data_IF_939265593258
#
_entry.id   IF_939265593258
#
_cell.length_a   1.000
_cell.length_b   1.000
_cell.length_c   1.000
_cell.angle_alpha   90.00
_cell.angle_beta   90.00
_cell.angle_gamma   90.00
#
_symmetry.space_group_name_H-M   'P 1'
#
loop_
_entity.id
_entity.type
_entity.pdbx_description
1 polymer ?
#
# COMPACT_ATOMS: atom_id res chain seq x y z
N UNK A 1 13.59 21.38 -11.89
CA UNK A 1 14.81 20.11 -12.28
C UNK A 1 15.81 20.18 -11.47
N UNK A 2 16.81 20.69 -11.18
CA UNK A 2 18.46 21.11 -10.72
C UNK A 2 17.91 20.34 -9.18
N UNK A 3 17.31 20.94 -8.42
CA UNK A 3 17.04 20.45 -6.82
C UNK A 3 16.66 19.28 -6.87
N UNK A 4 15.76 18.80 -7.56
CA UNK A 4 15.82 17.32 -7.20
C UNK A 4 16.01 16.20 -7.32
N UNK A 5 17.37 16.55 -8.85
CA UNK A 5 18.91 15.62 -9.25
C UNK A 5 19.26 15.73 -7.88
N UNK A 6 19.79 16.66 -7.45
CA UNK A 6 20.44 17.47 -6.25
C UNK A 6 20.19 16.54 -4.80
N UNK A 7 18.79 16.29 -4.72
CA UNK A 7 18.11 15.68 -3.60
C UNK A 7 18.32 14.16 -3.87
N UNK A 8 17.90 13.51 -4.81
CA UNK A 8 18.32 12.22 -5.65
C UNK A 8 19.86 11.90 -5.46
N UNK A 9 21.00 12.59 -5.84
CA UNK A 9 21.87 12.44 -5.74
C UNK A 9 22.36 12.26 -4.63
N UNK A 10 22.20 12.45 -3.63
CA UNK A 10 22.58 12.93 -1.85
C UNK A 10 21.85 11.66 -1.40
N UNK A 11 20.56 11.19 -1.82
CA UNK A 11 19.68 10.24 -1.09
C UNK A 11 19.11 9.81 -2.10
N UNK A 12 19.99 8.85 -2.68
CA UNK A 12 19.01 7.81 -3.95
C UNK A 12 17.93 6.53 -3.14
N UNK A 13 17.27 6.49 -3.79
CA UNK A 13 16.22 5.73 -3.08
C UNK A 13 16.30 4.11 -3.35
N UNK A 14 17.54 3.63 -2.79
CA UNK A 14 18.43 2.42 -3.13
C UNK A 14 17.13 1.18 -2.99
N UNK A 15 16.28 1.36 -2.20
CA UNK A 15 15.54 0.38 -1.75
C UNK A 15 14.45 0.04 -2.96
N UNK A 16 14.15 1.38 -4.01
CA UNK A 16 13.10 1.51 -4.75
C UNK A 16 13.59 0.91 -6.40
N UNK A 17 15.15 1.16 -6.14
CA UNK A 17 15.95 0.50 -7.01
C UNK A 17 16.61 -0.83 -7.03
N UNK A 18 16.62 -1.58 -5.44
CA UNK A 18 16.72 -2.64 -5.50
C UNK A 18 15.34 -3.48 -5.73
N UNK A 19 14.30 -3.33 -5.21
CA UNK A 19 12.79 -3.73 -5.54
C UNK A 19 13.20 -4.21 -7.10
N UNK A 20 13.16 -2.49 -8.07
CA UNK A 20 13.10 -3.06 -9.05
C UNK A 20 14.05 -4.26 -10.04
N UNK A 21 15.16 -4.31 -9.39
CA UNK A 21 16.17 -5.07 -9.91
C UNK A 21 15.91 -6.38 -9.62
N UNK A 22 15.20 -6.94 -8.60
CA UNK A 22 14.74 -8.07 -8.01
C UNK A 22 13.51 -8.16 -8.43
N UNK A 23 12.89 -7.51 -9.29
CA UNK A 23 11.78 -7.64 -9.79
C UNK A 23 10.21 -7.55 -8.75
N UNK A 24 10.84 -7.60 -7.22
CA UNK A 24 9.57 -6.89 -6.46
C UNK A 24 8.74 -5.87 -6.70
N UNK A 25 7.73 -6.59 -7.34
CA UNK A 25 6.17 -5.73 -7.51
C UNK A 25 5.66 -5.67 -5.80
N UNK A 26 5.78 -3.78 -5.54
CA UNK A 26 5.10 -3.41 -4.59
C UNK A 26 3.64 -4.61 -4.17
N UNK A 27 3.38 -4.75 -3.20
CA UNK A 27 1.87 -5.15 -3.11
C UNK A 27 1.40 -4.13 -3.37
N UNK A 28 0.15 -4.26 -4.26
CA UNK A 28 -0.98 -3.74 -4.67
C UNK A 28 -1.11 -2.68 -3.33
N UNK A 29 -1.47 -1.92 -3.14
CA UNK A 29 -2.10 -0.96 -2.23
C UNK A 29 -3.91 -1.56 -2.28
N UNK A 30 -3.68 -1.77 -0.76
CA UNK A 30 -5.29 -2.77 -0.75
C UNK A 30 -6.58 -1.85 -1.24
N UNK A 31 -7.11 -2.01 -2.26
CA UNK A 31 -8.68 -1.17 -2.41
C UNK A 31 -8.93 -0.70 -1.49
N UNK A 32 -9.28 0.64 -0.67
CA UNK A 32 -9.53 1.28 0.07
C UNK A 32 -11.19 0.60 -0.40
N UNK A 33 -11.56 0.20 0.74
CA UNK A 33 -13.09 -0.94 0.69
C UNK A 33 -13.89 0.83 1.19
N UNK A 34 -14.54 1.31 0.80
CA UNK A 34 -15.04 2.77 0.69
C UNK A 34 -16.16 2.39 2.04
N UNK A 35 -16.13 2.63 2.47
CA UNK A 35 -17.18 2.51 3.59
C UNK A 35 -18.09 3.16 2.73
N UNK A 36 -19.63 2.21 2.88
CA UNK A 36 -20.85 2.66 2.36
C UNK A 36 -21.07 3.75 2.98
N UNK A 37 -21.85 4.96 2.88
CA UNK A 37 -21.89 6.03 3.30
C UNK A 37 -23.22 6.29 4.54
N UNK A 38 -23.79 4.72 3.93
CA UNK A 38 -24.90 4.17 5.43
C UNK A 38 -24.58 3.46 6.61
N UNK A 39 -22.85 3.18 6.89
CA UNK A 39 -22.47 2.49 7.75
C UNK A 39 -21.51 3.35 8.85
N UNK A 40 -22.35 4.02 9.47
CA UNK A 40 -21.54 4.88 10.77
C UNK A 40 -20.37 3.72 11.71
N UNK A 41 -20.79 3.01 11.92
CA UNK A 41 -19.95 1.34 12.68
C UNK A 41 -18.60 1.03 11.73
N UNK A 42 -18.81 1.08 10.67
CA UNK A 42 -17.59 0.90 9.97
C UNK A 42 -17.78 -0.56 10.11
N UNK A 43 -18.13 -1.65 10.15
CA UNK A 43 -18.38 -2.83 10.48
C UNK A 43 -18.38 -3.80 9.11
N UNK A 44 -19.51 -2.98 8.15
CA UNK A 44 -19.59 -3.50 6.89
C UNK A 44 -18.23 -3.63 6.09
N UNK A 45 -17.39 -2.34 6.23
CA UNK A 45 -16.33 -2.81 5.61
C UNK A 45 -15.70 -3.53 6.22
N UNK A 46 -15.30 -3.90 7.32
CA UNK A 46 -14.66 -4.95 8.14
C UNK A 46 -14.89 -6.09 7.60
N UNK A 47 -16.48 -6.58 7.86
CA UNK A 47 -16.80 -7.83 7.30
C UNK A 47 -16.41 -8.08 6.06
N UNK A 48 -16.51 -7.38 4.96
CA UNK A 48 -16.08 -7.44 3.90
C UNK A 48 -14.52 -7.67 3.82
N UNK A 49 -13.72 -7.13 4.40
CA UNK A 49 -12.77 -7.17 4.19
C UNK A 49 -12.18 -8.83 4.81
N UNK A 50 -12.79 -9.56 5.60
CA UNK A 50 -12.69 -10.59 6.11
C UNK A 50 -14.09 -11.83 5.92
N UNK A 51 -14.75 -12.25 4.73
CA UNK A 51 -16.09 -12.48 4.52
C UNK A 51 -15.79 -13.58 4.99
N UNK A 52 -14.37 -14.48 5.18
CA UNK A 52 -14.33 -15.92 5.71
C UNK A 52 -13.82 -15.82 7.36
N UNK A 53 -13.78 -14.43 8.15
CA UNK A 53 -13.96 -14.55 9.17
C UNK A 53 -12.50 -14.56 9.56
N UNK A 54 -11.59 -14.61 8.75
CA UNK A 54 -10.34 -15.10 8.79
C UNK A 54 -8.76 -13.76 8.46
N UNK A 55 -8.33 -13.92 9.64
CA UNK A 55 -7.05 -13.06 9.47
C UNK A 55 -5.76 -14.03 9.28
N UNK A 56 -5.73 -13.91 7.96
CA UNK A 56 -4.15 -14.68 8.00
C UNK A 56 -2.90 -13.67 8.03
N UNK A 57 -2.22 -14.09 9.34
CA UNK A 57 -1.28 -13.72 9.97
C UNK A 57 0.08 -14.17 9.14
N UNK A 58 0.91 -13.58 8.73
CA UNK A 58 2.18 -13.68 8.10
C UNK A 58 3.26 -14.44 9.27
#
# INVERSE_FOLDING_TARGET
>A
MRRLYRYWSAHPPVHELVAAFLGVKAPAEPPTLAAAADDPSGIGAMILRFPDGQVKAH
#
